data_IF_961976995608
#
_entry.id   IF_961976995608
#
_cell.length_a   1.000
_cell.length_b   1.000
_cell.length_c   1.000
_cell.angle_alpha   90.00
_cell.angle_beta   90.00
_cell.angle_gamma   90.00
#
_symmetry.space_group_name_H-M   'P 1'
#
loop_
_entity.id
_entity.type
_entity.pdbx_description
1 polymer ?
#
# COMPACT_ATOMS: atom_id res chain seq x y z
N UNK A 1 0.78 -11.78 -6.48
CA UNK A 1 1.33 -12.52 -5.40
C UNK A 1 1.29 -13.87 -4.92
N UNK A 2 2.45 -14.42 -5.31
CA UNK A 2 2.55 -16.02 -5.21
C UNK A 2 2.43 -16.10 -3.34
N UNK A 3 3.15 -14.88 -2.56
CA UNK A 3 3.30 -15.24 -1.20
C UNK A 3 1.88 -14.75 -0.72
N UNK A 4 1.65 -15.78 0.29
CA UNK A 4 0.76 -15.32 0.57
C UNK A 4 -0.01 -16.19 2.44
N UNK A 5 -0.94 -15.82 3.15
CA UNK A 5 -0.99 -16.34 4.10
C UNK A 5 -0.17 -16.94 4.91
N UNK A 6 0.27 -18.12 4.96
CA UNK A 6 0.84 -18.69 6.05
C UNK A 6 2.74 -18.14 5.65
N UNK A 7 2.87 -18.46 4.14
CA UNK A 7 3.83 -17.53 3.65
C UNK A 7 4.00 -16.07 3.00
N UNK A 8 3.36 -15.41 4.06
CA UNK A 8 3.47 -13.61 3.57
C UNK A 8 4.45 -13.24 4.17
N UNK A 9 4.77 -12.05 3.54
CA UNK A 9 5.65 -11.09 3.45
C UNK A 9 5.83 -10.01 3.82
N UNK A 10 7.05 -9.74 4.66
CA UNK A 10 6.96 -8.52 5.88
C UNK A 10 7.23 -7.24 5.07
N UNK A 11 6.72 -6.04 5.58
CA UNK A 11 6.93 -4.94 4.92
C UNK A 11 8.98 -4.31 5.30
N UNK A 12 8.89 -4.99 5.95
CA UNK A 12 10.50 -4.63 6.51
C UNK A 12 10.54 -3.78 7.96
N UNK A 13 9.75 -3.10 8.47
CA UNK A 13 10.18 -1.89 9.29
C UNK A 13 10.08 -3.00 10.71
N UNK A 14 10.10 -4.12 10.58
CA UNK A 14 10.29 -5.01 12.39
C UNK A 14 10.97 -4.72 12.77
N UNK A 15 11.31 -4.99 14.30
CA UNK A 15 12.55 -4.84 14.81
C UNK A 15 13.31 -4.02 14.90
N UNK A 16 12.89 -2.62 14.47
CA UNK A 16 13.62 -1.37 15.01
C UNK A 16 14.03 -1.17 13.22
N UNK A 17 13.83 -2.05 12.57
CA UNK A 17 14.68 -1.49 10.88
C UNK A 17 13.93 -0.64 9.78
N UNK A 18 12.99 -0.12 10.73
CA UNK A 18 11.94 1.18 9.86
C UNK A 18 12.86 2.44 10.11
N UNK A 19 14.25 2.43 10.98
CA UNK A 19 15.09 3.71 11.07
C UNK A 19 16.61 3.14 10.57
N UNK A 20 16.46 2.09 10.42
CA UNK A 20 17.51 1.40 9.48
C UNK A 20 17.98 2.20 8.17
N UNK A 21 19.26 2.85 7.40
CA UNK A 21 19.72 2.58 6.05
C UNK A 21 19.41 1.68 5.20
N UNK A 22 19.62 2.04 3.52
CA UNK A 22 19.39 0.99 3.14
C UNK A 22 20.78 0.50 2.82
N UNK A 23 21.56 0.65 2.80
CA UNK A 23 22.80 0.29 3.06
C UNK A 23 23.34 -0.70 2.33
N UNK A 24 23.51 -1.08 1.00
CA UNK A 24 23.08 -2.46 0.48
C UNK A 24 22.07 -3.21 0.33
N UNK A 25 20.99 -2.29 0.23
CA UNK A 25 19.79 -3.22 0.16
C UNK A 25 19.51 -2.91 -1.18
N UNK A 26 19.11 -3.97 -2.05
CA UNK A 26 19.37 -3.42 -3.31
C UNK A 26 17.42 -3.96 -3.78
N UNK A 27 16.79 -3.81 -3.12
CA UNK A 27 15.74 -3.56 -3.03
C UNK A 27 14.62 -3.85 -1.77
N UNK A 28 13.60 -2.88 -1.29
CA UNK A 28 13.00 -3.00 -0.05
C UNK A 28 12.02 -3.90 -0.35
N UNK A 29 12.22 -4.96 1.24
CA UNK A 29 10.47 -5.58 1.26
C UNK A 29 9.45 -5.14 0.77
N UNK A 30 9.02 -3.83 1.07
CA UNK A 30 8.11 -3.24 0.99
C UNK A 30 7.49 -3.25 -0.80
N UNK A 31 8.60 -2.70 -1.32
CA UNK A 31 9.19 -2.83 -2.84
C UNK A 31 8.37 -3.89 -3.55
N UNK A 32 9.22 -5.26 -3.17
CA UNK A 32 9.24 -6.36 -3.62
C UNK A 32 7.52 -6.91 -3.63
N UNK A 33 6.83 -6.49 -2.41
CA UNK A 33 5.54 -6.99 -1.73
C UNK A 33 4.79 -6.09 -2.90
N UNK A 34 4.95 -5.11 -2.76
CA UNK A 34 3.96 -4.15 -3.64
C UNK A 34 3.89 -4.35 -5.66
N UNK A 35 5.34 -4.72 -6.08
CA UNK A 35 5.51 -5.57 -7.36
C UNK A 35 4.86 -6.81 -7.32
N UNK A 36 4.27 -7.41 -6.64
CA UNK A 36 3.45 -8.59 -6.49
C UNK A 36 2.31 -8.63 -6.09
N UNK A 37 1.83 -7.35 -5.64
CA UNK A 37 0.35 -6.73 -5.80
C UNK A 37 -0.23 -6.50 -6.79
N UNK A 38 0.57 -5.47 -7.50
CA UNK A 38 0.48 -4.89 -9.18
C UNK A 38 0.57 -6.08 -10.26
N UNK A 39 1.09 -7.07 -10.19
CA UNK A 39 0.90 -8.22 -10.65
C UNK A 39 -0.23 -8.95 -10.75
N UNK A 40 -0.91 -8.80 -9.94
CA UNK A 40 -2.64 -9.49 -9.84
C UNK A 40 -3.72 -9.08 -10.62
N UNK A 41 -3.11 -7.62 -11.32
CA UNK A 41 -4.05 -6.63 -12.65
C UNK A 41 -4.57 -5.76 -11.54
N UNK A 42 -6.10 -5.45 -12.04
CA UNK A 42 -6.79 -3.93 -11.50
C UNK A 42 -6.86 -3.94 -10.10
N UNK A 43 -5.87 -3.36 -9.14
CA UNK A 43 -6.47 -3.09 -7.81
C UNK A 43 -6.24 -1.42 -8.00
N UNK A 44 -7.15 -1.00 -7.33
CA UNK A 44 -7.44 0.26 -6.65
C UNK A 44 -6.50 0.46 -5.01
N UNK A 45 -6.93 -0.36 -3.76
CA UNK A 45 -6.33 -0.47 -2.94
C UNK A 45 -5.52 -1.82 -2.41
N UNK A 46 -4.36 -1.27 -1.80
CA UNK A 46 -3.71 -2.17 -0.56
C UNK A 46 -3.94 -2.25 0.37
N UNK A 47 -4.69 -2.94 1.29
CA UNK A 47 -5.34 -2.73 2.84
C UNK A 47 -4.16 -3.50 3.45
N UNK A 48 -3.94 -2.54 4.92
CA UNK A 48 -2.92 -2.70 5.73
C UNK A 48 -3.81 -2.83 7.11
N UNK A 49 -3.37 -3.30 8.26
CA UNK A 49 -3.52 -3.16 9.40
C UNK A 49 -2.20 -2.87 10.95
N UNK A 50 -1.40 -3.09 10.30
CA UNK A 50 -0.36 -2.24 11.03
C UNK A 50 0.53 -0.95 10.28
N UNK A 51 0.62 0.05 11.53
CA UNK A 51 0.78 1.98 10.80
C UNK A 51 2.36 1.49 10.38
N UNK A 52 3.11 0.83 10.80
CA UNK A 52 4.75 0.27 9.95
C UNK A 52 4.18 0.00 8.76
N UNK A 53 3.26 -0.97 8.23
CA UNK A 53 3.01 -1.40 7.26
C UNK A 53 2.55 -0.45 6.11
N UNK A 54 1.54 0.64 6.60
CA UNK A 54 1.17 1.85 6.06
C UNK A 54 1.95 2.61 5.09
N UNK A 55 2.96 3.44 6.42
CA UNK A 55 4.22 3.90 6.26
C UNK A 55 5.70 3.12 5.00
N UNK A 56 5.73 2.07 5.08
CA UNK A 56 6.34 1.11 4.59
C UNK A 56 6.18 0.89 3.12
N UNK A 57 4.47 0.60 2.98
CA UNK A 57 4.36 0.27 1.88
C UNK A 57 3.72 1.79 0.81
N UNK A 58 3.46 2.84 1.36
CA UNK A 58 3.47 4.02 0.93
C UNK A 58 4.60 4.87 0.44
N UNK A 59 5.39 3.98 1.10
CA UNK A 59 6.78 5.10 0.69
C UNK A 59 7.34 3.91 -0.73
N UNK A 60 7.10 2.93 -0.38
CA UNK A 60 6.97 2.01 -1.47
C UNK A 60 6.53 1.95 -3.06
N UNK A 61 5.05 2.31 -2.64
CA UNK A 61 4.33 2.86 -3.98
C UNK A 61 5.01 4.01 -4.76
N UNK A 62 5.38 5.26 -3.91
CA UNK A 62 5.85 6.54 -4.21
C UNK A 62 7.52 6.14 -4.54
N UNK A 63 7.94 4.93 -4.62
CA UNK A 63 9.22 4.75 -4.69
C UNK A 63 9.23 4.17 -6.19
N UNK A 64 8.43 3.52 -6.58
CA UNK A 64 7.98 2.64 -7.78
C UNK A 64 7.43 3.50 -8.92
N UNK A 65 6.77 4.53 -8.39
CA UNK A 65 6.29 5.34 -9.46
C UNK A 65 4.70 4.99 -9.70
N UNK A 66 4.21 4.28 -8.68
CA UNK A 66 2.54 4.00 -8.89
C UNK A 66 1.20 4.22 -8.08
N UNK A 67 1.58 5.51 -7.66
CA UNK A 67 0.65 6.32 -6.84
C UNK A 67 -1.09 6.54 -7.61
N UNK A 68 -0.74 6.61 -9.06
CA UNK A 68 -1.93 6.34 -9.87
C UNK A 68 -2.92 5.53 -9.85
N UNK A 69 -2.30 3.91 -9.92
CA UNK A 69 -2.50 2.73 -9.44
C UNK A 69 -3.04 2.17 -8.91
N UNK A 70 -2.37 2.33 -7.42
CA UNK A 70 -2.36 1.63 -6.36
C UNK A 70 -2.44 2.76 -4.86
N UNK A 71 -3.12 2.71 -4.13
CA UNK A 71 -3.19 3.33 -2.41
C UNK A 71 -3.25 2.20 -1.63
N UNK A 72 -2.73 2.90 -0.57
CA UNK A 72 -2.48 2.31 0.41
C UNK A 72 -3.51 2.55 1.83
N UNK A 73 -4.36 1.89 2.26
CA UNK A 73 -5.59 2.06 2.91
C UNK A 73 -4.96 1.23 4.42
N UNK A 74 -5.20 1.48 5.74
CA UNK A 74 -4.98 1.03 7.36
C UNK A 74 -7.09 0.40 7.19
N UNK A 75 -6.93 -0.56 7.33
CA UNK A 75 -8.36 -1.40 7.56
C UNK A 75 -9.38 -0.58 8.07
N UNK A 76 -8.72 0.22 9.32
CA UNK A 76 -9.88 1.37 9.74
C UNK A 76 -10.45 2.23 8.97
N UNK A 77 -9.82 2.92 7.41
CA UNK A 77 -10.29 3.86 6.83
C UNK A 77 -11.11 3.13 5.96
N UNK A 78 -11.25 2.35 5.79
CA UNK A 78 -12.54 1.13 5.08
C UNK A 78 -13.91 1.55 5.94
N UNK A 79 -13.83 1.95 7.30
CA UNK A 79 -15.05 2.10 8.04
C UNK A 79 -15.21 3.30 8.32
N UNK A 80 -14.66 4.13 7.13
CA UNK A 80 -15.05 5.70 7.73
C UNK A 80 -16.00 5.89 6.52
N UNK A 81 -17.31 6.18 7.21
CA UNK A 81 -18.62 6.59 6.18
C UNK A 81 -18.16 7.46 5.07
N UNK A 82 -18.52 6.43 3.78
CA UNK A 82 -18.31 7.07 2.33
C UNK A 82 -19.61 7.08 1.83
N UNK A 83 -19.94 8.83 1.39
CA UNK A 83 -20.72 8.90 0.09
C UNK A 83 -20.89 7.45 -0.52
N UNK A 84 -22.43 6.91 -0.57
CA UNK A 84 -22.55 5.80 -1.40
C UNK A 84 -21.80 5.74 -2.85
N UNK A 85 -21.03 4.93 -2.99
CA UNK A 85 -20.44 5.07 -4.46
C UNK A 85 -21.37 4.81 -5.21
N UNK A 86 -21.48 5.89 -6.08
CA UNK A 86 -22.73 6.06 -6.96
C UNK A 86 -21.23 5.48 -8.53
N UNK A 87 -21.94 4.37 -8.84
CA UNK A 87 -21.39 3.71 -9.84
C UNK A 87 -21.62 4.64 -10.94
N UNK A 88 -20.72 5.43 -11.54
CA UNK A 88 -20.89 6.76 -12.40
C UNK A 88 -20.92 8.09 -11.94
N UNK A 89 -20.16 8.77 -11.51
CA UNK A 89 -19.67 9.86 -12.28
C UNK A 89 -18.35 10.76 -11.32
N UNK A 90 -16.92 11.07 -12.28
CA UNK A 90 -16.53 12.02 -12.09
C UNK A 90 -17.15 13.21 -11.93
N UNK A 91 -17.17 14.53 -10.73
CA UNK A 91 -17.80 15.32 -11.07
C UNK A 91 -17.42 16.07 -9.08
N UNK A 92 -16.56 16.49 -9.47
CA UNK A 92 -16.08 18.04 -8.97
C UNK A 92 -16.21 17.84 -7.40
N UNK A 93 -15.49 17.80 -6.85
CA UNK A 93 -15.88 18.36 -5.32
C UNK A 93 -14.96 19.62 -5.19
N UNK A 94 -15.38 20.62 -5.18
CA UNK A 94 -15.05 22.22 -4.86
C UNK A 94 -15.51 22.06 -3.09
N UNK A 95 -14.38 21.98 -2.30
CA UNK A 95 -14.67 22.00 -0.74
C UNK A 95 -14.84 23.80 -0.75
N UNK A 96 -15.94 24.17 -0.04
CA UNK A 96 -16.63 25.26 0.52
C UNK A 96 -16.05 24.95 1.70
#
# INVERSE_FOLDING_TARGET
MPRCRENSFCCGAGGGRIWQGDDGVTERPSENRIREALSLGDIDYFVVACPKDKVMYTAAIDALGVTDKLKVLDIAELLVPRPPRDTATEASVDII
#
